data_IF_087725919339
#
_entry.id   IF_087725919339
#
_cell.length_a   1.000
_cell.length_b   1.000
_cell.length_c   1.000
_cell.angle_alpha   90.00
_cell.angle_beta   90.00
_cell.angle_gamma   90.00
#
_symmetry.space_group_name_H-M   'P 1'
#
loop_
_entity.id
_entity.type
_entity.pdbx_description
1 polymer ?
#
# COMPACT_ATOMS: atom_id res chain seq x y z
N UNK A 1 7.72 0.87 -23.64
CA UNK A 1 8.68 1.42 -22.16
C UNK A 1 8.51 0.34 -21.02
N UNK A 2 7.60 -0.58 -21.17
CA UNK A 2 8.03 -1.42 -19.54
C UNK A 2 9.41 -2.74 -19.98
N UNK A 3 9.57 -2.48 -21.10
CA UNK A 3 11.10 -3.33 -21.30
C UNK A 3 11.90 -2.60 -21.21
N UNK A 4 11.82 -1.59 -21.42
CA UNK A 4 12.87 -0.48 -20.72
C UNK A 4 13.27 -0.13 -19.28
N UNK A 5 12.21 -0.63 -18.66
CA UNK A 5 11.95 -0.47 -16.73
C UNK A 5 12.42 -1.52 -16.62
N UNK A 6 12.01 -2.97 -16.80
CA UNK A 6 12.47 -3.97 -17.03
C UNK A 6 14.21 -4.00 -16.79
N UNK A 7 14.69 -3.72 -18.06
CA UNK A 7 16.25 -3.59 -18.15
C UNK A 7 16.83 -2.25 -17.03
N UNK A 8 16.28 -1.24 -17.19
CA UNK A 8 16.83 -0.42 -16.00
C UNK A 8 16.74 -0.95 -14.61
N UNK A 9 15.83 -2.09 -14.00
CA UNK A 9 15.88 -2.58 -12.90
C UNK A 9 17.10 -3.41 -12.56
N UNK A 10 16.85 -4.23 -13.25
CA UNK A 10 17.65 -5.61 -13.74
C UNK A 10 19.17 -4.99 -13.47
N UNK A 11 19.37 -4.41 -14.20
CA UNK A 11 21.49 -3.02 -14.02
C UNK A 11 21.32 -2.62 -12.45
N UNK A 12 20.69 -2.20 -12.42
CA UNK A 12 20.53 -1.32 -10.81
C UNK A 12 20.66 -2.15 -9.48
N UNK A 13 19.83 -3.63 -9.46
CA UNK A 13 19.53 -4.78 -9.05
C UNK A 13 21.18 -5.27 -8.77
N UNK A 14 22.05 -5.27 -10.30
CA UNK A 14 22.93 -5.71 -10.47
C UNK A 14 24.51 -4.98 -10.07
N UNK A 15 23.85 -3.85 -10.26
CA UNK A 15 25.17 -2.71 -9.80
C UNK A 15 24.80 -3.19 -7.98
N UNK A 16 24.01 -2.95 -7.56
CA UNK A 16 23.83 -2.88 -5.83
C UNK A 16 24.68 -4.13 -5.27
N UNK A 17 24.05 -5.81 -6.19
CA UNK A 17 24.71 -6.71 -5.49
C UNK A 17 26.21 -6.27 -5.40
N UNK A 18 26.70 -6.10 -6.97
CA UNK A 18 27.99 -5.45 -7.14
C UNK A 18 28.72 -4.92 -5.84
N UNK A 19 28.61 -3.47 -5.67
CA UNK A 19 29.38 -2.24 -4.34
C UNK A 19 28.83 -3.81 -3.55
N UNK A 20 27.59 -4.35 -2.85
CA UNK A 20 27.56 -4.59 -1.63
C UNK A 20 28.40 -6.27 -1.62
N UNK A 21 28.96 -6.48 -2.91
CA UNK A 21 30.40 -7.85 -2.51
C UNK A 21 31.38 -6.83 -2.45
N UNK A 22 31.75 -5.87 -3.45
CA UNK A 22 32.94 -5.16 -3.40
C UNK A 22 33.17 -4.44 -1.65
N UNK A 23 31.78 -3.57 -0.80
CA UNK A 23 32.15 -2.87 0.35
C UNK A 23 31.86 -4.11 1.21
N UNK A 24 32.06 -5.52 0.99
CA UNK A 24 31.27 -6.02 1.96
C UNK A 24 32.25 -5.79 3.88
N UNK A 25 30.53 -5.28 4.27
CA UNK A 25 31.63 -4.91 6.12
C UNK A 25 30.24 -5.93 7.28
N UNK A 26 29.73 -7.14 6.71
CA UNK A 26 28.79 -7.97 7.14
C UNK A 26 27.17 -7.69 7.35
N UNK A 27 26.95 -6.09 6.74
CA UNK A 27 25.84 -5.56 6.46
C UNK A 27 25.17 -5.61 5.52
N UNK A 28 24.05 -5.94 4.95
CA UNK A 28 22.90 -6.52 3.38
C UNK A 28 22.37 -4.84 3.14
N UNK A 29 23.00 -4.01 3.18
CA UNK A 29 22.84 -2.40 2.53
C UNK A 29 21.74 -2.55 1.18
N UNK A 30 22.91 -3.31 0.06
CA UNK A 30 22.30 -3.45 -1.25
C UNK A 30 21.00 -4.48 -1.16
N UNK A 31 20.38 -4.72 -0.30
CA UNK A 31 18.91 -5.42 -0.09
C UNK A 31 17.81 -4.38 -0.42
N UNK A 32 18.19 -3.34 0.44
CA UNK A 32 17.41 -2.14 0.51
C UNK A 32 17.41 -1.47 -0.51
N UNK A 33 18.72 -1.34 -1.86
CA UNK A 33 18.12 -0.85 -2.83
C UNK A 33 17.54 -1.57 -3.98
N UNK A 34 18.14 -3.07 -3.60
CA UNK A 34 16.89 -4.11 -4.63
C UNK A 34 15.52 -4.03 -4.15
N UNK A 35 15.20 -3.74 -3.19
CA UNK A 35 13.69 -3.94 -2.80
C UNK A 35 12.94 -2.43 -3.58
N UNK A 36 13.93 -2.12 -3.82
CA UNK A 36 13.55 -0.17 -3.94
C UNK A 36 13.53 -0.05 -5.30
N UNK A 37 14.23 -1.21 -6.30
CA UNK A 37 14.29 -1.50 -7.65
C UNK A 37 13.15 -2.08 -8.17
N UNK A 38 12.84 -2.77 -7.90
CA UNK A 38 11.65 -4.36 -7.72
C UNK A 38 10.34 -3.32 -7.34
N UNK A 39 10.50 -2.12 -6.38
CA UNK A 39 9.14 -1.19 -6.26
C UNK A 39 8.94 -0.54 -7.41
N UNK A 40 10.17 -0.51 -7.62
CA UNK A 40 9.66 1.31 -8.96
C UNK A 40 9.42 0.15 -10.10
N UNK A 41 10.19 -1.06 -10.42
CA UNK A 41 9.71 -1.96 -11.56
C UNK A 41 8.34 -2.49 -11.40
N UNK A 42 7.65 -2.80 -10.15
CA UNK A 42 5.91 -3.43 -10.10
C UNK A 42 5.26 -2.10 -10.60
N UNK A 43 5.46 -1.18 -9.88
CA UNK A 43 5.01 0.39 -9.72
C UNK A 43 4.90 0.36 -11.59
N UNK A 44 5.77 0.52 -11.93
CA UNK A 44 5.77 1.26 -13.31
C UNK A 44 5.02 -0.12 -14.29
N UNK A 45 5.38 -1.46 -14.18
CA UNK A 45 4.42 -2.59 -14.92
C UNK A 45 3.31 -2.23 -14.38
N UNK A 46 2.43 -1.84 -13.47
CA UNK A 46 0.76 -1.75 -13.04
C UNK A 46 0.42 -0.57 -13.43
N UNK A 47 1.53 0.79 -13.36
CA UNK A 47 0.92 2.03 -13.86
C UNK A 47 0.78 2.15 -15.34
N UNK A 48 1.91 1.42 -16.20
CA UNK A 48 1.56 1.88 -17.54
C UNK A 48 1.15 0.47 -18.08
N UNK A 49 0.56 -0.66 -18.05
CA UNK A 49 -0.46 -0.97 -18.03
C UNK A 49 -1.78 -0.81 -18.38
N UNK A 50 -2.05 -0.69 -20.00
CA UNK A 50 -3.26 -0.39 -20.42
C UNK A 50 -4.26 -1.31 -20.37
N UNK A 51 -5.79 -0.97 -19.67
CA UNK A 51 -7.09 -1.95 -19.07
C UNK A 51 -6.54 -2.16 -17.84
N UNK A 52 -5.51 -1.87 -16.82
CA UNK A 52 -6.29 -2.33 -15.48
C UNK A 52 -7.00 -1.17 -14.58
N UNK A 53 -7.55 -1.70 -13.78
CA UNK A 53 -8.75 -0.84 -13.44
C UNK A 53 -7.90 0.30 -12.35
N UNK A 54 -8.22 1.87 -12.52
CA UNK A 54 -6.87 2.25 -11.27
C UNK A 54 -7.31 2.03 -9.67
N UNK A 55 -8.30 1.21 -9.61
CA UNK A 55 -8.33 1.08 -7.85
C UNK A 55 -7.05 -0.21 -7.33
N UNK A 56 -7.10 -0.91 -8.68
CA UNK A 56 -6.17 -1.88 -8.23
C UNK A 56 -4.92 -1.00 -8.35
N UNK A 57 -4.33 -0.32 -9.30
CA UNK A 57 -3.53 0.50 -9.42
C UNK A 57 -2.74 1.07 -8.05
N UNK A 58 -4.28 1.80 -7.29
CA UNK A 58 -3.76 2.20 -6.30
C UNK A 58 -3.48 1.39 -4.72
N UNK A 59 -4.30 0.62 -4.93
CA UNK A 59 -3.95 -0.45 -3.71
C UNK A 59 -3.41 -1.13 -3.97
N UNK A 60 -2.55 -1.58 -5.16
CA UNK A 60 -1.09 -1.88 -5.48
C UNK A 60 -0.16 -1.37 -4.93
N UNK A 61 -0.20 -0.31 -5.40
CA UNK A 61 1.08 0.90 -4.77
C UNK A 61 1.14 1.10 -3.69
N UNK A 62 -0.36 1.53 -2.67
CA UNK A 62 -0.57 1.41 -0.84
C UNK A 62 0.25 0.15 -0.89
N UNK A 63 -0.14 -1.28 -1.03
CA UNK A 63 0.74 -2.60 -0.37
C UNK A 63 1.99 -2.35 -0.77
N UNK A 64 2.51 -2.09 -2.10
CA UNK A 64 3.90 -2.68 -2.33
C UNK A 64 4.67 -0.96 -1.66
N UNK A 65 4.34 -0.20 -1.84
CA UNK A 65 5.27 0.83 -0.99
C UNK A 65 5.23 0.62 0.52
N UNK A 66 4.09 0.14 1.01
CA UNK A 66 4.40 -0.43 2.97
C UNK A 66 5.46 -2.02 2.59
N UNK A 67 5.40 -2.64 1.95
CA UNK A 67 6.39 -3.34 1.58
C UNK A 67 7.75 -2.86 1.84
N UNK A 68 7.98 -2.37 0.95
CA UNK A 68 9.49 -1.60 0.89
C UNK A 68 9.83 -1.23 1.79
N UNK A 69 9.15 -0.32 2.26
CA UNK A 69 9.33 0.52 3.72
C UNK A 69 9.80 -0.38 4.66
N UNK A 70 8.96 -1.66 4.90
CA UNK A 70 9.42 -2.58 5.86
C UNK A 70 10.92 -3.52 5.99
N UNK A 71 10.90 -3.44 4.37
CA UNK A 71 12.37 -4.29 4.15
C UNK A 71 13.72 -3.18 4.23
N UNK A 72 12.82 -2.04 4.32
CA UNK A 72 14.60 -0.62 3.69
C UNK A 72 14.34 -0.72 5.46
N UNK A 73 13.75 -0.79 6.31
CA UNK A 73 13.35 -0.79 7.92
C UNK A 73 14.52 -1.89 8.50
N UNK A 74 13.99 -3.30 7.91
CA UNK A 74 14.95 -4.13 8.29
C UNK A 74 16.57 -4.34 7.80
N UNK A 75 16.85 -3.85 6.34
CA UNK A 75 18.36 -4.77 5.97
C UNK A 75 18.92 -3.09 6.51
N UNK A 76 18.50 -1.96 6.15
CA UNK A 76 19.24 -0.88 6.33
C UNK A 76 19.40 0.13 7.58
N UNK A 77 17.96 -0.22 8.37
CA UNK A 77 18.92 0.52 9.69
C UNK A 77 18.89 -0.48 10.81
N UNK A 78 19.05 -1.61 10.53
CA UNK A 78 19.65 -2.99 11.58
C UNK A 78 18.75 -3.51 12.42
N UNK A 79 19.12 -4.16 12.78
CA UNK A 79 17.93 -5.39 13.23
C UNK A 79 17.29 -4.74 15.08
N UNK A 80 16.86 -3.72 15.28
CA UNK A 80 16.02 -3.67 16.45
C UNK A 80 14.46 -3.60 16.26
N UNK A 81 14.37 -4.75 15.56
CA UNK A 81 12.47 -4.83 15.03
C UNK A 81 11.67 -5.01 16.07
N UNK A 82 12.61 -5.84 17.16
CA UNK A 82 11.45 -6.12 18.27
C UNK A 82 11.76 -5.03 19.84
N UNK A 83 12.71 -4.24 19.72
CA UNK A 83 12.72 -3.29 21.23
C UNK A 83 12.72 -1.86 20.76
N UNK A 84 12.71 -1.54 19.33
CA UNK A 84 11.73 -0.07 19.20
C UNK A 84 11.48 0.14 17.91
N UNK A 85 10.70 0.93 18.41
CA UNK A 85 9.26 0.82 16.89
C UNK A 85 10.07 1.21 15.75
N UNK A 86 10.14 0.43 14.70
CA UNK A 86 10.87 0.93 13.32
C UNK A 86 9.80 2.26 12.74
N UNK A 87 10.13 2.68 12.08
CA UNK A 87 9.80 3.97 11.49
C UNK A 87 8.75 3.65 10.42
N UNK A 88 9.30 2.30 10.14
CA UNK A 88 8.22 2.05 9.04
C UNK A 88 7.01 1.48 9.26
N UNK A 89 6.89 1.04 10.03
CA UNK A 89 5.66 0.74 11.21
C UNK A 89 4.68 1.38 11.88
N UNK A 90 5.25 1.76 12.74
CA UNK A 90 5.15 3.28 13.54
C UNK A 90 4.55 4.52 12.79
N UNK A 91 5.29 4.71 11.89
CA UNK A 91 4.90 5.76 11.05
C UNK A 91 4.17 6.15 9.74
N UNK A 92 5.57 4.78 8.97
CA UNK A 92 5.09 5.41 7.69
C UNK A 92 4.19 4.73 7.07
N UNK A 93 3.69 3.34 7.26
CA UNK A 93 2.72 2.12 7.14
C UNK A 93 1.43 2.68 7.26
N UNK A 94 0.91 3.38 8.40
CA UNK A 94 0.13 4.36 8.50
C UNK A 94 -1.00 5.20 7.81
N UNK A 95 0.33 6.17 7.39
CA UNK A 95 0.60 6.90 6.63
C UNK A 95 0.22 6.91 5.05
N UNK A 96 0.41 5.70 4.75
CA UNK A 96 0.69 5.42 3.29
C UNK A 96 -1.07 4.46 3.22
N UNK A 97 -1.47 3.74 3.87
CA UNK A 97 -2.57 3.18 3.94
C UNK A 97 -3.73 4.09 4.16
N UNK A 98 -3.73 5.39 5.18
CA UNK A 98 -4.17 6.41 5.41
C UNK A 98 -4.34 7.18 3.45
N UNK A 99 -3.09 7.68 2.99
CA UNK A 99 -2.98 8.44 1.85
C UNK A 99 -3.99 7.21 0.51
N UNK A 100 -3.93 6.21 0.42
CA UNK A 100 -4.39 5.47 -0.38
C UNK A 100 -5.89 5.20 -0.25
N UNK A 101 -6.03 5.18 1.23
CA UNK A 101 -7.76 5.23 1.08
C UNK A 101 -8.57 6.34 0.67
N UNK A 102 -7.98 7.47 1.05
CA UNK A 102 -8.67 8.82 0.56
C UNK A 102 -7.87 9.14 -0.82
N UNK A 103 -7.32 8.36 -1.57
CA UNK A 103 -6.91 8.57 -3.02
C UNK A 103 -8.20 7.77 -3.65
N UNK A 104 -8.75 6.40 -3.24
CA UNK A 104 -9.58 5.62 -3.49
C UNK A 104 -10.88 6.83 -3.77
N UNK A 105 -10.90 6.91 -2.24
CA UNK A 105 -12.34 7.72 -2.38
C UNK A 105 -12.66 8.77 -2.96
N UNK A 106 -11.42 9.73 -3.06
CA UNK A 106 -11.35 11.08 -3.79
C UNK A 106 -11.86 10.61 -4.90
N UNK A 107 -11.53 9.35 -5.80
CA UNK A 107 -11.83 8.94 -6.77
C UNK A 107 -13.45 8.75 -6.98
N UNK A 108 -14.10 7.70 -5.84
CA UNK A 108 -15.09 6.96 -5.77
C UNK A 108 -16.24 8.21 -5.94
N UNK A 109 -15.54 9.46 -5.19
CA UNK A 109 -16.57 10.68 -5.26
C UNK A 109 -16.72 11.60 -6.41
N UNK A 110 -15.49 11.27 -7.27
CA UNK A 110 -15.13 11.86 -8.08
C UNK A 110 -16.13 11.33 -9.28
N UNK A 111 -16.23 10.13 -9.73
CA UNK A 111 -16.93 9.13 -10.58
C UNK A 111 -17.74 8.32 -10.03
N UNK A 112 -19.19 8.66 -9.73
CA UNK A 112 -20.47 8.16 -9.00
C UNK A 112 -20.45 6.96 -9.52
N UNK A 113 -20.38 6.68 -10.96
CA UNK A 113 -20.90 5.82 -11.87
C UNK A 113 -20.24 4.58 -11.59
N UNK A 114 -18.51 4.98 -10.92
CA UNK A 114 -17.83 3.52 -11.06
C UNK A 114 -17.50 2.84 -9.29
N UNK A 115 -18.66 3.61 -8.45
CA UNK A 115 -18.51 3.42 -7.16
C UNK A 115 -18.20 2.07 -7.22
N UNK A 116 -19.38 1.42 -7.75
CA UNK A 116 -19.52 0.00 -7.15
C UNK A 116 -17.78 -0.74 -8.06
N UNK A 117 -17.23 -0.55 -8.66
CA UNK A 117 -16.38 -1.30 -9.00
C UNK A 117 -14.64 -0.49 -8.27
N UNK A 118 -15.27 0.03 -7.27
CA UNK A 118 -14.07 0.32 -6.39
C UNK A 118 -14.38 -0.16 -5.04
N UNK A 119 -15.57 -0.61 -4.93
CA UNK A 119 -15.78 -0.55 -3.34
C UNK A 119 -14.58 -2.19 -2.73
N UNK A 120 -14.44 -2.76 -3.68
CA UNK A 120 -13.86 -4.14 -2.89
C UNK A 120 -12.37 -4.19 -2.70
N UNK A 121 -11.86 -2.89 -3.89
CA UNK A 121 -11.10 -2.16 -3.64
C UNK A 121 -10.42 -1.37 -2.58
N UNK A 122 -11.40 -0.52 -2.45
CA UNK A 122 -11.91 0.24 -0.70
C UNK A 122 -11.61 -0.84 0.53
N UNK A 123 -12.27 -2.30 0.44
CA UNK A 123 -12.89 -2.55 1.60
C UNK A 123 -11.25 -3.52 1.64
N UNK A 124 -10.89 -3.90 0.41
CA UNK A 124 -9.48 -4.81 1.29
C UNK A 124 -8.42 -3.34 1.93
N UNK A 125 -8.62 -2.50 1.24
CA UNK A 125 -7.90 -1.03 1.87
C UNK A 125 -7.80 -0.73 2.94
N UNK A 126 -9.42 -0.84 3.13
CA UNK A 126 -9.87 -0.74 4.77
C UNK A 126 -9.61 -1.53 5.65
N UNK A 127 -9.30 -2.93 5.46
CA UNK A 127 -9.03 -4.20 6.32
C UNK A 127 -7.65 -4.30 6.31
N UNK A 128 -7.08 -3.93 5.25
CA UNK A 128 -5.38 -3.71 5.58
C UNK A 128 -5.09 -2.63 6.50
N UNK A 129 -5.62 -1.28 6.49
CA UNK A 129 -5.31 -0.31 7.07
C UNK A 129 -5.43 -0.33 8.60
N UNK A 130 -6.07 -1.70 8.99
CA UNK A 130 -6.41 -1.93 10.71
C UNK A 130 -5.09 -2.74 11.02
N UNK A 131 -4.09 -3.02 10.30
CA UNK A 131 -3.07 -4.15 9.90
C UNK A 131 -1.50 -2.81 10.97
N UNK A 132 -1.48 -2.23 10.95
CA UNK A 132 -0.49 -1.09 11.74
C UNK A 132 -0.87 -1.01 12.99
N UNK A 133 -2.15 -0.87 13.26
CA UNK A 133 -2.87 -0.86 15.00
C UNK A 133 -2.80 -1.79 15.76
N UNK A 134 -3.30 -3.26 14.61
CA UNK A 134 -2.46 -5.00 15.12
C UNK A 134 -0.90 -4.84 15.57
N UNK A 135 -0.12 -4.31 14.77
CA UNK A 135 0.77 -4.55 14.79
C UNK A 135 1.41 -3.72 16.10
N UNK A 136 1.31 -2.53 16.03
CA UNK A 136 1.54 -1.44 17.37
C UNK A 136 0.81 -2.41 19.06
N UNK A 137 -0.09 -2.64 18.77
CA UNK A 137 -0.99 -3.17 20.28
C UNK A 137 0.06 -4.70 20.55
N UNK A 138 0.36 -5.56 19.45
CA UNK A 138 1.30 -7.01 19.78
C UNK A 138 2.80 -6.63 19.70
N UNK A 139 3.77 -5.35 19.25
CA UNK A 139 5.16 -5.59 18.68
C UNK A 139 5.38 -4.06 19.48
N UNK A 140 4.41 -3.11 20.16
CA UNK A 140 5.28 -1.69 21.04
C UNK A 140 5.64 -1.13 19.89
N UNK A 141 4.98 -1.33 18.84
CA UNK A 141 5.66 -0.35 17.79
C UNK A 141 4.72 1.47 18.08
N UNK A 142 5.96 2.26 18.96
CA UNK A 142 5.86 3.88 18.48
C UNK A 142 5.72 4.72 17.83
N UNK A 143 5.15 5.71 17.46
CA UNK A 143 3.94 6.14 18.27
C UNK A 143 2.59 5.39 18.10
N UNK A 144 1.87 5.69 18.84
CA UNK A 144 0.29 4.68 18.72
C UNK A 144 -0.58 5.64 18.20
N UNK A 145 -0.31 7.11 17.63
CA UNK A 145 -1.31 7.67 17.40
C UNK A 145 -1.82 7.79 16.13
N UNK A 146 -0.41 7.15 15.15
CA UNK A 146 -0.31 7.42 13.77
C UNK A 146 -1.24 5.76 12.95
N UNK A 147 -0.79 5.09 14.50
CA UNK A 147 -2.28 3.55 14.08
C UNK A 147 -3.66 3.82 14.13
N UNK A 148 -3.90 4.33 15.14
CA UNK A 148 -5.49 5.10 15.82
C UNK A 148 -5.61 5.95 14.73
N UNK A 149 -5.09 6.56 13.82
CA UNK A 149 -5.38 7.74 13.09
C UNK A 149 -5.69 7.03 11.95
N UNK A 150 -4.97 6.20 11.63
CA UNK A 150 -4.96 5.18 10.29
C UNK A 150 -6.02 3.89 10.59
N UNK A 151 -6.25 3.50 11.83
CA UNK A 151 -7.89 2.53 11.98
C UNK A 151 -8.88 3.62 12.35
N UNK A 152 -9.37 4.50 12.60
CA UNK A 152 -10.14 5.64 12.54
C UNK A 152 -10.85 5.91 10.81
N UNK A 153 -9.54 6.30 10.25
CA UNK A 153 -9.69 6.37 9.03
C UNK A 153 -10.37 5.48 8.00
N UNK A 154 -9.85 4.17 8.39
CA UNK A 154 -9.98 3.09 7.60
C UNK A 154 -11.92 2.80 8.19
N UNK A 155 -11.75 2.90 9.71
CA UNK A 155 -13.26 2.66 10.46
C UNK A 155 -14.74 3.67 9.56
N UNK A 156 -13.88 4.51 9.81
CA UNK A 156 -15.04 5.76 8.81
C UNK A 156 -15.17 5.56 7.59
N UNK A 157 -14.38 5.29 6.60
CA UNK A 157 -14.58 4.77 5.38
C UNK A 157 -15.25 3.47 5.23
N UNK A 158 -15.27 2.52 6.38
CA UNK A 158 -16.16 1.37 5.95
C UNK A 158 -17.61 1.79 6.36
N UNK A 159 -18.01 2.70 7.21
CA UNK A 159 -19.21 3.15 7.48
C UNK A 159 -19.31 3.87 6.49
N UNK A 160 -19.03 4.96 5.42
CA UNK A 160 -19.48 5.34 4.68
C UNK A 160 -19.43 4.23 2.88
N UNK A 161 -18.81 3.07 3.28
CA UNK A 161 -18.97 2.11 2.59
C UNK A 161 -19.99 1.40 2.30
N UNK A 162 -20.59 1.25 3.89
CA UNK A 162 -22.00 0.09 4.30
C UNK A 162 -23.32 1.21 3.48
N UNK A 163 -23.10 2.49 3.70
CA UNK A 163 -24.18 3.28 3.28
C UNK A 163 -24.47 3.94 2.05
N UNK A 164 -23.02 3.72 1.23
CA UNK A 164 -23.17 3.32 -0.31
C UNK A 164 -23.18 2.30 -0.80
N UNK A 165 -23.10 1.11 -0.58
CA UNK A 165 -22.87 -0.53 -0.81
C UNK A 165 -24.85 -0.20 -0.50
N UNK A 166 -25.57 -0.17 0.11
CA UNK A 166 -26.83 -0.09 0.72
C UNK A 166 -27.76 0.73 -0.35
N UNK A 167 -27.28 2.03 -0.32
CA UNK A 167 -28.11 2.74 -1.41
C UNK A 167 -28.17 2.02 -2.73
N UNK A 168 -26.75 1.62 -3.38
CA UNK A 168 -26.32 1.13 -4.39
C UNK A 168 -27.14 -0.47 -4.74
N UNK A 169 -27.55 -1.10 -3.89
CA UNK A 169 -27.89 -2.17 -3.94
C UNK A 169 -30.01 -2.21 -4.10
N UNK A 170 -30.50 -0.93 -3.24
CA UNK A 170 -31.88 -0.55 -3.67
C UNK A 170 -31.84 -0.22 -4.80
N UNK A 171 -30.97 0.50 -5.48
CA UNK A 171 -31.44 1.15 -6.52
C UNK A 171 -31.52 0.11 -7.68
N UNK A 172 -30.39 -1.24 -7.77
CA UNK A 172 -30.65 -1.94 -8.51
C UNK A 172 -32.13 -2.95 -8.59
N UNK A 173 -32.17 -3.06 -7.20
CA UNK A 173 -33.67 -3.84 -7.20
C UNK A 173 -35.04 -3.03 -7.71
N UNK A 174 -35.10 -1.44 -7.19
CA UNK A 174 -35.71 -0.88 -7.72
C UNK A 174 -36.32 -0.88 -9.71
N UNK A 175 -35.03 -1.15 -9.85
CA UNK A 175 -34.51 -1.07 -11.14
C UNK A 175 -35.41 -2.46 -12.04
N UNK A 176 -35.16 -3.97 -10.83
CA UNK A 176 -35.62 -5.47 -11.52
C UNK A 176 -37.14 -5.20 -11.47
N UNK A 177 -37.55 -4.54 -10.24
CA UNK A 177 -38.96 -4.72 -10.07
C UNK A 177 -40.13 -3.60 -10.62
N UNK A 178 -39.39 -2.57 -11.34
CA UNK A 178 -40.20 -1.68 -12.31
C UNK A 178 -40.23 -2.48 -13.74
N UNK A 179 -40.55 -3.75 -14.20
CA UNK A 179 -40.40 -4.45 -15.14
C UNK A 179 -41.86 -5.13 -14.98
#
# INVERSE_FOLDING_TARGET
MTKSVSVTAVMLILSSALTNWATWNGHLWGVAITAFAIYIWLTALITFKRGIHPGVKLMTQAMALTLLLVVIDMFAFGTEIITRASWSVGFAMPFVFIGGIIAINVVMVRNKQTIRDYLLYQLVLCVVGIIPLVLVLFVVAQPLWSSVIAASCSLLTLIGLLICANKTVVSEFARKFRV
#
